data_IF_358142178180
#
_entry.id   IF_358142178180
#
_cell.length_a   1.000
_cell.length_b   1.000
_cell.length_c   1.000
_cell.angle_alpha   90.00
_cell.angle_beta   90.00
_cell.angle_gamma   90.00
#
_symmetry.space_group_name_H-M   'P 1'
#
loop_
_entity.id
_entity.type
_entity.pdbx_description
1 polymer ?
#
# COMPACT_ATOMS: atom_id res chain seq x y z
N UNK A 1 26.63 15.74 -14.78
CA UNK A 1 26.74 14.30 -14.88
C UNK A 1 26.60 12.80 -14.03
N UNK A 2 27.01 13.19 -12.82
CA UNK A 2 27.55 12.79 -11.73
C UNK A 2 26.36 12.27 -10.88
N UNK A 3 25.05 12.82 -11.13
CA UNK A 3 24.39 12.23 -10.33
C UNK A 3 23.18 10.69 -10.99
N UNK A 4 23.43 10.66 -12.04
CA UNK A 4 22.74 9.30 -13.00
C UNK A 4 23.38 8.09 -12.52
N UNK A 5 24.79 8.26 -11.75
CA UNK A 5 25.51 6.74 -11.51
C UNK A 5 25.23 6.19 -10.17
N UNK A 6 24.45 6.96 -9.23
CA UNK A 6 23.92 6.90 -7.78
C UNK A 6 22.64 6.15 -7.87
N UNK A 7 21.92 6.94 -8.74
CA UNK A 7 20.63 5.76 -8.90
C UNK A 7 20.18 4.55 -9.42
N UNK A 8 21.29 4.24 -10.57
CA UNK A 8 21.53 2.78 -11.76
C UNK A 8 22.18 2.05 -10.18
N UNK A 9 23.08 2.49 -9.42
CA UNK A 9 23.85 1.70 -8.43
C UNK A 9 22.31 1.40 -7.60
N UNK A 10 21.75 1.84 -6.99
CA UNK A 10 20.62 1.76 -5.95
C UNK A 10 19.64 0.66 -6.70
N UNK A 11 19.40 0.94 -7.53
CA UNK A 11 18.69 0.06 -8.70
C UNK A 11 19.41 -1.83 -8.92
N UNK A 12 20.74 -1.78 -8.88
CA UNK A 12 21.22 -3.32 -8.96
C UNK A 12 21.50 -3.48 -7.62
N UNK A 13 21.66 -2.64 -6.49
CA UNK A 13 21.98 -3.03 -5.62
C UNK A 13 21.38 -3.51 -4.05
N UNK A 14 19.44 -2.55 -4.51
CA UNK A 14 18.88 -1.99 -3.48
C UNK A 14 18.06 -3.67 -3.09
N UNK A 15 18.20 -4.21 -1.70
CA UNK A 15 16.80 -5.44 -1.71
C UNK A 15 15.37 -4.95 -1.89
N UNK A 16 15.29 -3.78 -1.82
CA UNK A 16 13.75 -3.24 -1.79
C UNK A 16 13.36 -3.78 -3.35
N UNK A 17 14.46 -3.18 -4.35
CA UNK A 17 14.14 -3.16 -5.85
C UNK A 17 14.83 -5.09 -6.39
N UNK A 18 15.39 -5.89 -5.49
CA UNK A 18 15.58 -7.67 -6.09
C UNK A 18 14.28 -8.24 -5.42
N UNK A 19 13.52 -7.70 -4.38
CA UNK A 19 12.55 -8.04 -4.17
C UNK A 19 10.90 -7.69 -5.15
N UNK A 20 11.27 -6.77 -5.66
CA UNK A 20 9.80 -5.93 -6.69
C UNK A 20 10.10 -6.90 -8.32
N UNK A 21 11.68 -7.58 -8.30
CA UNK A 21 12.07 -8.17 -9.38
C UNK A 21 12.14 -10.22 -9.41
N UNK A 22 11.71 -9.83 -8.13
CA UNK A 22 11.59 -11.74 -7.62
C UNK A 22 10.44 -12.37 -8.65
N UNK A 23 10.62 -13.74 -9.05
CA UNK A 23 9.79 -14.42 -9.59
C UNK A 23 8.84 -14.58 -8.68
N UNK A 24 8.93 -14.65 -7.41
CA UNK A 24 7.84 -14.86 -6.49
C UNK A 24 7.42 -13.75 -5.25
N UNK A 25 7.35 -12.68 -6.21
CA UNK A 25 7.72 -11.68 -5.87
C UNK A 25 6.31 -11.25 -4.79
N UNK A 26 5.44 -11.81 -5.95
CA UNK A 26 3.62 -11.73 -5.06
C UNK A 26 3.36 -12.76 -3.96
N UNK A 27 3.96 -13.93 -4.44
CA UNK A 27 4.03 -14.50 -3.09
C UNK A 27 4.36 -14.56 -1.38
N UNK A 28 5.86 -13.46 -1.94
CA UNK A 28 6.86 -12.56 -0.66
C UNK A 28 5.80 -11.93 -0.12
N UNK A 29 5.08 -11.04 -0.56
CA UNK A 29 4.36 -10.05 -0.45
C UNK A 29 3.30 -10.59 0.51
N UNK A 30 2.36 -11.16 -0.47
CA UNK A 30 1.28 -11.69 -0.14
C UNK A 30 1.37 -12.00 1.68
N UNK A 31 2.65 -13.06 1.59
CA UNK A 31 3.04 -13.99 2.79
C UNK A 31 3.42 -13.18 3.88
N UNK A 32 4.22 -12.06 3.86
CA UNK A 32 4.95 -11.25 4.54
C UNK A 32 3.65 -10.10 5.53
N UNK A 33 3.02 -9.77 3.84
CA UNK A 33 1.79 -8.85 4.62
C UNK A 33 1.09 -9.90 6.13
N UNK A 34 0.33 -11.17 5.47
CA UNK A 34 -0.14 -11.27 5.83
C UNK A 34 0.49 -12.08 7.73
N UNK A 35 1.56 -12.27 7.89
CA UNK A 35 2.41 -12.95 8.80
C UNK A 35 2.68 -12.13 9.83
N UNK A 36 2.91 -10.62 9.34
CA UNK A 36 4.04 -9.42 9.90
C UNK A 36 2.68 -8.85 10.51
N UNK A 37 1.40 -8.80 9.54
CA UNK A 37 0.08 -7.80 10.16
C UNK A 37 0.07 -7.47 11.49
N UNK A 38 -0.05 -8.59 12.61
CA UNK A 38 -0.08 -8.15 13.65
C UNK A 38 0.79 -8.25 14.52
N UNK A 39 2.22 -8.96 13.97
CA UNK A 39 2.99 -9.14 14.65
C UNK A 39 4.47 -8.71 13.93
N UNK A 40 5.46 -7.90 15.02
CA UNK A 40 6.60 -7.29 14.44
C UNK A 40 7.77 -8.26 13.95
N UNK A 41 7.40 -9.63 15.27
CA UNK A 41 8.81 -10.87 14.97
C UNK A 41 8.28 -11.70 15.09
N UNK A 42 8.61 -13.02 14.65
CA UNK A 42 7.92 -14.37 14.79
C UNK A 42 9.03 -14.99 14.75
N UNK A 43 8.73 -16.20 15.29
CA UNK A 43 10.03 -17.25 15.66
C UNK A 43 10.15 -18.04 14.80
N UNK A 44 11.42 -19.02 14.68
CA UNK A 44 11.56 -19.81 13.91
C UNK A 44 10.46 -20.92 13.34
N UNK A 45 10.42 -21.20 14.57
CA UNK A 45 8.97 -22.37 14.16
C UNK A 45 7.78 -22.15 13.58
N UNK A 46 7.66 -20.91 14.33
CA UNK A 46 5.75 -19.79 13.83
C UNK A 46 6.23 -19.63 11.96
N UNK A 47 7.24 -19.00 11.63
CA UNK A 47 7.47 -18.78 10.28
C UNK A 47 7.62 -19.88 9.73
N UNK A 48 8.39 -20.64 10.06
CA UNK A 48 8.49 -22.07 8.74
C UNK A 48 7.02 -22.79 8.43
N UNK A 49 6.37 -23.38 9.60
CA UNK A 49 4.98 -23.54 9.67
C UNK A 49 3.92 -23.49 9.10
N UNK A 50 3.69 -21.53 9.14
CA UNK A 50 2.64 -21.14 8.79
C UNK A 50 3.05 -20.62 7.06
N UNK A 51 4.61 -20.41 6.51
CA UNK A 51 4.55 -20.77 5.39
C UNK A 51 4.16 -22.12 5.24
N UNK A 52 5.25 -23.35 5.43
CA UNK A 52 4.25 -24.72 4.77
C UNK A 52 3.04 -24.60 4.24
N UNK A 53 2.17 -24.44 5.12
CA UNK A 53 0.96 -24.42 5.38
C UNK A 53 0.35 -23.61 3.74
N UNK A 54 0.98 -22.28 3.85
CA UNK A 54 0.66 -20.95 2.69
C UNK A 54 0.99 -22.03 1.38
N UNK A 55 2.19 -22.52 1.18
CA UNK A 55 2.79 -22.99 0.33
C UNK A 55 1.99 -24.39 -0.35
N UNK A 56 1.23 -25.51 0.82
CA UNK A 56 0.30 -26.51 0.56
C UNK A 56 -1.34 -25.96 -0.05
N UNK A 57 -1.57 -24.99 1.03
CA UNK A 57 -2.45 -24.18 0.25
C UNK A 57 -2.82 -23.44 -1.28
N UNK A 58 -1.62 -22.70 -1.89
CA UNK A 58 -1.48 -22.25 -2.65
C UNK A 58 -0.57 -23.06 -3.95
N UNK A 59 -0.59 -24.30 -3.74
CA UNK A 59 -0.42 -25.53 -4.69
C UNK A 59 1.21 -25.36 -4.99
N UNK A 60 2.23 -24.62 -4.55
CA UNK A 60 3.73 -24.00 -5.50
C UNK A 60 4.42 -25.31 -5.40
N UNK A 61 4.68 -25.81 -6.56
CA UNK A 61 5.19 -27.00 -6.56
C UNK A 61 6.48 -27.04 -7.03
N UNK A 62 7.05 -26.15 -7.92
CA UNK A 62 8.67 -25.83 -8.27
C UNK A 62 8.64 -24.26 -8.27
N UNK A 63 9.97 -23.50 -7.90
CA UNK A 63 10.88 -22.66 -7.66
C UNK A 63 12.01 -22.73 -8.26
N UNK A 64 12.59 -22.65 -9.44
CA UNK A 64 13.66 -22.65 -9.64
C UNK A 64 14.88 -21.99 -9.10
N UNK A 65 14.50 -20.51 -9.04
CA UNK A 65 15.19 -19.30 -8.30
C UNK A 65 15.34 -19.64 -7.01
N UNK A 66 14.27 -20.18 -6.53
CA UNK A 66 14.86 -20.20 -4.95
C UNK A 66 14.89 -22.25 -4.77
N UNK A 67 15.65 -22.52 -5.55
CA UNK A 67 15.91 -24.20 -5.45
C UNK A 67 14.93 -25.31 -5.26
N UNK A 68 13.87 -24.44 -4.98
CA UNK A 68 12.57 -25.56 -4.71
C UNK A 68 12.02 -26.83 -6.02
N UNK A 69 12.25 -27.59 -5.48
CA UNK A 69 11.57 -28.85 -6.33
C UNK A 69 11.30 -29.81 -6.54
N UNK A 70 9.85 -30.41 -7.15
CA UNK A 70 9.08 -30.95 -7.05
C UNK A 70 8.67 -32.06 -5.98
N UNK A 71 9.83 -32.81 -5.16
CA UNK A 71 10.39 -33.57 -4.36
C UNK A 71 10.42 -33.25 -3.23
N UNK A 72 10.45 -31.64 -3.25
CA UNK A 72 10.75 -31.24 -1.49
C UNK A 72 9.19 -31.34 -0.94
N UNK A 73 9.59 -31.20 0.65
CA UNK A 73 7.88 -31.51 1.06
C UNK A 73 8.11 -29.82 1.35
N UNK A 74 6.45 -29.31 1.65
CA UNK A 74 6.31 -28.13 1.80
C UNK A 74 7.22 -27.44 3.11
N UNK A 75 7.45 -28.67 4.31
CA UNK A 75 8.54 -28.29 4.92
C UNK A 75 10.40 -27.63 4.42
N UNK A 76 10.41 -28.40 3.73
CA UNK A 76 11.48 -28.39 3.25
C UNK A 76 11.33 -27.61 2.29
N UNK A 77 10.71 -26.85 1.40
CA UNK A 77 9.92 -25.67 0.47
C UNK A 77 10.26 -24.34 1.53
N UNK A 78 9.61 -24.48 2.57
CA UNK A 78 9.75 -23.19 3.48
C UNK A 78 10.92 -22.59 4.27
N UNK A 79 11.55 -23.97 4.48
CA UNK A 79 12.76 -23.72 4.96
C UNK A 79 14.02 -22.79 3.80
N UNK A 80 13.84 -23.74 2.74
CA UNK A 80 14.57 -22.81 1.46
C UNK A 80 14.04 -21.52 1.11
N UNK A 81 12.80 -20.92 1.37
CA UNK A 81 12.49 -19.59 1.11
C UNK A 81 13.14 -19.00 2.59
N UNK A 82 12.57 -18.92 3.12
CA UNK A 82 13.05 -18.24 4.36
C UNK A 82 14.59 -18.29 4.59
N UNK A 83 15.11 -19.09 4.09
CA UNK A 83 16.71 -18.93 4.15
C UNK A 83 17.20 -18.17 2.69
N UNK A 84 16.87 -18.37 2.16
CA UNK A 84 16.80 -17.50 0.81
C UNK A 84 16.64 -16.21 1.39
N UNK A 85 15.23 -15.50 1.67
CA UNK A 85 14.82 -14.49 1.90
C UNK A 85 15.58 -13.26 2.98
N UNK A 86 16.17 -14.30 3.84
CA UNK A 86 17.56 -13.84 5.31
C UNK A 86 18.57 -13.42 4.24
N UNK A 87 19.21 -14.65 2.87
CA UNK A 87 20.38 -14.03 2.58
C UNK A 87 20.06 -13.14 1.47
N UNK A 88 18.90 -12.88 0.94
CA UNK A 88 18.48 -11.56 0.08
C UNK A 88 18.14 -10.36 0.60
N UNK A 89 18.42 -10.69 2.07
CA UNK A 89 18.04 -9.32 3.12
C UNK A 89 16.49 -8.75 3.14
N UNK A 90 15.57 -9.74 2.63
CA UNK A 90 14.25 -9.24 2.96
C UNK A 90 13.38 -9.75 4.49
N UNK A 91 13.81 -10.31 4.91
CA UNK A 91 14.38 -10.88 6.61
C UNK A 91 15.32 -10.57 7.14
N UNK A 92 15.43 -10.08 8.21
CA UNK A 92 16.54 -10.51 9.52
C UNK A 92 16.11 -10.97 10.54
N UNK A 93 16.85 -11.68 10.57
CA UNK A 93 17.03 -12.69 12.21
C UNK A 93 17.84 -12.07 13.52
N UNK A 94 17.49 -12.57 14.83
CA UNK A 94 18.40 -12.41 15.36
C UNK A 94 18.27 -13.71 16.80
N UNK A 95 18.14 -13.44 17.92
CA UNK A 95 18.23 -14.44 18.98
C UNK A 95 18.37 -13.97 20.11
N UNK A 96 16.61 -14.33 20.38
CA UNK A 96 16.51 -14.02 21.90
C UNK A 96 16.93 -13.79 23.39
N UNK A 97 17.05 -13.68 24.37
CA UNK A 97 18.01 -14.23 25.37
C UNK A 97 17.74 -15.50 25.58
N UNK A 98 16.42 -16.10 25.74
CA UNK A 98 16.57 -18.02 25.16
C UNK A 98 17.22 -18.88 24.57
N UNK A 99 17.72 -17.94 23.82
CA UNK A 99 18.70 -18.03 22.24
C UNK A 99 17.72 -18.85 20.97
N UNK A 100 16.66 -18.66 21.16
CA UNK A 100 15.64 -18.93 19.93
C UNK A 100 15.50 -17.89 18.77
N UNK A 101 15.66 -18.42 17.53
CA UNK A 101 15.62 -17.24 16.44
C UNK A 101 14.50 -16.83 16.21
N UNK A 102 14.33 -15.29 15.62
CA UNK A 102 13.41 -14.98 15.61
C UNK A 102 13.26 -14.17 14.28
N UNK A 103 12.35 -14.03 13.08
CA UNK A 103 12.49 -13.35 12.02
C UNK A 103 11.87 -11.89 12.27
N UNK A 104 11.84 -11.04 11.66
CA UNK A 104 11.98 -9.73 11.35
C UNK A 104 11.49 -9.29 9.64
N UNK A 105 10.69 -8.71 9.40
CA UNK A 105 10.92 -8.02 7.94
C UNK A 105 12.04 -6.60 7.94
N UNK A 106 12.66 -6.66 7.19
CA UNK A 106 13.96 -5.74 6.86
C UNK A 106 13.42 -4.41 6.52
N UNK A 107 14.26 -3.79 6.96
CA UNK A 107 14.01 -2.41 6.47
C UNK A 107 13.76 -1.93 5.08
N UNK A 108 14.05 -2.57 3.90
CA UNK A 108 13.90 -2.81 3.05
C UNK A 108 12.69 -3.66 2.60
N UNK A 109 12.11 -4.31 3.19
CA UNK A 109 10.39 -5.33 2.49
C UNK A 109 9.42 -3.86 3.22
N UNK A 110 9.71 -3.80 4.52
CA UNK A 110 8.66 -2.74 5.31
C UNK A 110 8.34 -1.81 4.37
N UNK A 111 9.62 -0.93 3.69
CA UNK A 111 9.27 0.59 3.13
C UNK A 111 8.42 -0.13 1.70
N UNK A 112 8.93 -1.37 1.18
CA UNK A 112 8.19 -1.87 -0.42
C UNK A 112 6.69 -2.30 0.41
N UNK A 113 6.42 -3.05 1.04
CA UNK A 113 4.92 -3.25 1.83
C UNK A 113 4.45 -1.68 2.01
N UNK A 114 4.75 -0.78 2.68
CA UNK A 114 4.31 0.57 2.80
C UNK A 114 4.53 1.20 1.81
N UNK A 115 4.75 1.62 0.43
CA UNK A 115 4.76 2.09 -0.49
C UNK A 115 3.51 1.35 -1.01
N UNK A 116 3.70 0.02 -1.78
CA UNK A 116 2.58 -0.77 -2.36
C UNK A 116 1.23 -0.17 -1.47
N UNK A 117 1.07 -0.64 -0.07
CA UNK A 117 -0.43 0.02 0.93
C UNK A 117 -0.57 1.05 0.43
N UNK A 118 0.62 2.04 -0.15
CA UNK A 118 0.19 3.92 -0.07
C UNK A 118 -0.52 3.97 -1.74
N UNK A 119 0.13 3.25 -2.33
CA UNK A 119 -0.21 3.49 -4.11
C UNK A 119 -2.11 2.92 -4.17
N UNK A 120 -2.00 1.78 -3.53
CA UNK A 120 -3.60 1.12 -2.96
C UNK A 120 -4.50 2.51 -2.32
N UNK A 121 -3.94 3.06 -1.25
CA UNK A 121 -4.57 4.40 -0.72
C UNK A 121 -4.94 5.95 -1.71
N UNK A 122 -3.65 5.97 -2.10
CA UNK A 122 -3.70 7.05 -3.19
C UNK A 122 -4.86 6.94 -5.04
N UNK A 123 -4.86 5.61 -5.02
CA UNK A 123 -5.18 5.64 -5.71
C UNK A 123 -6.78 5.53 -5.81
N UNK A 124 -7.29 4.99 -4.80
CA UNK A 124 -8.73 5.20 -4.66
C UNK A 124 -8.73 6.89 -4.08
N UNK A 125 -8.67 7.44 -3.34
CA UNK A 125 -8.35 8.91 -2.88
C UNK A 125 -8.06 10.08 -3.91
N UNK A 126 -7.10 9.39 -4.36
CA UNK A 126 -6.41 10.53 -5.57
C UNK A 126 -7.51 10.81 -6.78
N UNK A 127 -8.28 9.67 -7.41
CA UNK A 127 -9.35 9.79 -8.37
C UNK A 127 -10.71 9.99 -7.67
N UNK A 128 -11.39 9.86 -6.67
CA UNK A 128 -12.55 10.63 -6.10
C UNK A 128 -12.56 12.20 -6.24
N UNK A 129 -11.50 12.48 -5.13
CA UNK A 129 -11.02 13.83 -5.01
C UNK A 129 -10.65 14.85 -6.35
N UNK A 130 -9.47 13.99 -7.44
CA UNK A 130 -9.17 14.78 -8.57
C UNK A 130 -10.34 14.93 -9.30
N UNK A 131 -11.15 14.23 -9.57
CA UNK A 131 -12.71 13.97 -10.29
C UNK A 131 -13.36 15.13 -9.93
N UNK A 132 -13.74 15.45 -8.61
CA UNK A 132 -14.40 16.22 -7.56
C UNK A 132 -13.82 17.88 -8.45
N UNK A 133 -12.86 17.59 -7.95
CA UNK A 133 -12.56 19.18 -8.12
C UNK A 133 -12.24 19.49 -9.73
N UNK A 134 -12.16 18.94 -10.26
CA UNK A 134 -11.97 18.94 -12.21
C UNK A 134 -13.75 19.11 -12.57
N UNK A 135 -14.41 18.72 -11.77
CA UNK A 135 -15.99 19.02 -11.96
C UNK A 135 -16.08 20.38 -10.95
N UNK A 136 -15.61 20.78 -10.23
CA UNK A 136 -15.60 22.09 -9.50
C UNK A 136 -15.02 23.25 -10.44
N UNK A 137 -13.94 22.61 -11.02
CA UNK A 137 -13.17 23.96 -12.03
C UNK A 137 -14.36 24.26 -13.42
N UNK A 138 -14.68 22.85 -13.75
CA UNK A 138 -15.31 22.65 -14.79
C UNK A 138 -16.81 24.27 -14.43
N UNK A 139 -18.01 23.77 -13.25
CA UNK A 139 -18.71 24.49 -13.13
C UNK A 139 -18.41 25.79 -12.32
N UNK A 140 -17.41 25.99 -12.54
CA UNK A 140 -16.68 27.30 -12.23
C UNK A 140 -16.70 28.20 -13.50
N UNK A 141 -15.77 27.22 -14.43
CA UNK A 141 -15.41 27.61 -15.83
C UNK A 141 -16.59 28.50 -16.55
N UNK A 142 -17.66 27.36 -16.52
CA UNK A 142 -19.06 27.55 -17.27
C UNK A 142 -19.69 28.73 -16.50
N UNK A 143 -19.37 28.80 -15.40
CA UNK A 143 -20.11 30.09 -14.82
C UNK A 143 -19.13 31.73 -14.82
N UNK A 144 -18.25 31.31 -15.33
CA UNK A 144 -17.44 32.65 -15.25
C UNK A 144 -17.48 32.87 -16.66
N UNK A 145 -17.77 31.84 -17.90
CA UNK A 145 -17.68 32.15 -19.01
C UNK A 145 -19.15 32.30 -20.17
N UNK A 146 -20.29 32.98 -18.80
CA UNK A 146 -21.12 32.85 -19.32
C UNK A 146 -21.87 34.21 -19.09
N UNK A 147 -22.16 34.83 -20.03
CA UNK A 147 -21.78 36.67 -20.64
C UNK A 147 -23.60 36.64 -20.06
N UNK A 148 -24.40 35.57 -19.91
CA UNK A 148 -25.61 35.98 -19.29
C UNK A 148 -26.26 35.97 -17.89
N UNK A 149 -26.41 37.49 -17.76
CA UNK A 149 -26.35 37.91 -16.47
C UNK A 149 -27.32 37.03 -15.77
N UNK A 150 -28.81 36.92 -16.72
CA UNK A 150 -29.55 35.95 -15.64
C UNK A 150 -29.75 34.94 -15.25
N UNK A 151 -29.42 33.49 -16.43
CA UNK A 151 -28.57 32.34 -16.12
C UNK A 151 -26.91 32.50 -14.61
N UNK A 152 -26.58 33.76 -14.89
CA UNK A 152 -25.65 33.86 -13.75
C UNK A 152 -26.29 33.58 -12.18
N UNK A 153 -27.24 34.65 -12.33
CA UNK A 153 -28.09 34.73 -11.39
C UNK A 153 -28.87 33.56 -10.88
N UNK A 154 -29.56 33.30 -11.95
CA UNK A 154 -30.49 31.49 -11.48
C UNK A 154 -29.28 30.58 -10.79
N UNK A 155 -27.93 30.66 -11.37
CA UNK A 155 -26.89 29.59 -10.56
C UNK A 155 -26.77 30.05 -9.59
N UNK A 156 -26.56 31.38 -8.83
CA UNK A 156 -26.34 31.94 -7.79
C UNK A 156 -27.25 31.47 -6.54
N UNK A 157 -28.97 31.58 -7.31
CA UNK A 157 -29.51 31.70 -6.66
C UNK A 157 -29.86 30.13 -6.01
N UNK A 158 -29.51 28.96 -7.42
CA UNK A 158 -29.89 27.63 -6.76
C UNK A 158 -28.41 27.03 -5.74
N UNK A 159 -27.39 27.99 -5.92
CA UNK A 159 -26.26 27.75 -5.13
C UNK A 159 -26.63 28.25 -3.80
N UNK A 160 -27.24 29.23 -3.39
CA UNK A 160 -27.54 29.73 -2.28
C UNK A 160 -28.74 29.17 -1.55
N UNK A 161 -29.64 28.41 -2.16
CA UNK A 161 -31.00 27.37 -1.81
C UNK A 161 -30.47 26.02 -0.96
N UNK A 162 -29.57 25.60 -2.10
CA UNK A 162 -28.32 24.50 -1.64
C UNK A 162 -27.84 24.25 -0.71
N UNK A 163 -27.24 25.21 0.05
CA UNK A 163 -26.41 25.67 1.08
C UNK A 163 -27.05 26.07 2.05
N UNK A 164 -28.24 27.05 2.09
CA UNK A 164 -29.48 27.18 2.96
C UNK A 164 -30.36 25.62 3.16
N UNK A 165 -30.50 24.59 2.37
CA UNK A 165 -30.48 23.09 3.09
C UNK A 165 -29.80 22.66 3.41
N UNK A 166 -28.56 23.02 3.42
CA UNK A 166 -27.10 21.82 4.01
C UNK A 166 -27.30 22.47 5.90
N UNK A 167 -27.16 23.91 5.35
CA UNK A 167 -26.76 24.64 6.75
C UNK A 167 -28.41 24.13 7.89
N UNK A 168 -29.84 23.91 6.96
CA UNK A 168 -30.96 23.58 8.06
C UNK A 168 -30.67 22.04 8.31
N UNK A 169 -30.33 21.14 7.30
CA UNK A 169 -29.61 19.60 8.05
C UNK A 169 -28.92 19.97 9.39
N UNK A 170 -27.95 20.22 9.10
CA UNK A 170 -26.93 20.54 10.22
C UNK A 170 -27.37 21.22 11.21
N UNK A 171 -28.42 21.96 11.47
CA UNK A 171 -29.00 22.47 12.84
C UNK A 171 -30.23 21.51 13.10
N UNK A 172 -30.63 20.81 12.35
CA UNK A 172 -31.68 19.73 12.95
C UNK A 172 -31.10 18.55 13.34
N UNK A 173 -29.32 18.13 13.39
CA UNK A 173 -28.43 17.19 13.84
C UNK A 173 -28.47 16.11 12.76
N UNK A 174 -29.14 16.10 11.44
CA UNK A 174 -28.73 15.19 11.09
C UNK A 174 -26.80 15.15 10.42
N UNK A 175 -26.34 13.37 10.54
CA UNK A 175 -25.43 13.28 10.01
C UNK A 175 -24.39 13.94 9.32
N UNK A 176 -23.78 14.94 9.43
CA UNK A 176 -22.61 15.61 8.63
C UNK A 176 -22.10 14.32 8.31
N UNK A 177 -21.42 14.25 7.09
CA UNK A 177 -20.29 13.41 6.47
C UNK A 177 -18.54 14.16 6.97
N UNK A 178 -18.15 13.94 7.89
CA UNK A 178 -16.88 14.44 8.68
C UNK A 178 -15.84 13.41 8.00
N UNK A 179 -14.95 13.84 7.43
CA UNK A 179 -13.80 13.70 6.73
C UNK A 179 -12.85 12.12 7.82
N UNK A 180 -12.81 11.14 8.21
CA UNK A 180 -12.38 10.80 8.89
C UNK A 180 -10.68 11.13 8.63
N UNK A 181 -9.65 10.61 9.91
CA UNK A 181 -8.32 11.05 9.72
C UNK A 181 -7.24 10.49 8.72
N UNK A 182 -7.88 8.78 8.28
CA UNK A 182 -7.21 8.27 7.10
C UNK A 182 -7.35 9.37 5.83
N UNK A 183 -8.40 10.39 5.77
CA UNK A 183 -8.86 11.10 4.49
C UNK A 183 -8.10 12.41 4.57
N UNK A 184 -8.17 12.48 5.75
CA UNK A 184 -7.53 14.31 6.13
C UNK A 184 -5.97 14.21 5.37
N UNK A 185 -5.20 13.06 6.04
CA UNK A 185 -3.68 13.12 5.68
C UNK A 185 -3.34 13.24 4.23
N UNK A 186 -3.98 12.45 3.37
CA UNK A 186 -3.74 12.49 1.92
C UNK A 186 -4.11 14.13 1.73
N UNK A 187 -4.86 14.29 1.80
CA UNK A 187 -5.58 15.35 1.24
C UNK A 187 -4.92 16.81 1.75
N UNK A 188 -4.20 16.46 2.93
CA UNK A 188 -3.75 17.51 3.19
C UNK A 188 -1.85 17.93 2.24
N UNK A 189 -1.36 17.14 2.15
CA UNK A 189 -0.35 16.21 1.04
C UNK A 189 -0.47 16.76 -0.41
N UNK A 190 -1.63 17.00 -0.99
CA UNK A 190 -2.03 16.78 -2.24
C UNK A 190 -2.03 18.98 -2.38
N UNK A 191 -2.23 19.25 -1.61
CA UNK A 191 -2.09 20.83 -1.11
C UNK A 191 -1.01 21.67 -1.33
N UNK A 192 0.08 20.68 -0.96
CA UNK A 192 1.56 21.66 -0.92
C UNK A 192 2.31 20.87 -2.13
#
# INVERSE_FOLDING_TARGET
>A
MAKDTNIIKILDNSPSVALLRARSCNLIIEFFTGVFEDATAISHENIHSQLADYLNDHGVEVDEENDILFSDTYEEKAAKYVKRWTDNGFLTNYRNEDGEIYYELSSHSSKVIDWLSGLKREEYIGTESKFKSIITQLRELVEYTNEDREKRLQILEDKKLEIEQQIQRLQMGDDVKIFEEYEIVPRFQQVN
#
